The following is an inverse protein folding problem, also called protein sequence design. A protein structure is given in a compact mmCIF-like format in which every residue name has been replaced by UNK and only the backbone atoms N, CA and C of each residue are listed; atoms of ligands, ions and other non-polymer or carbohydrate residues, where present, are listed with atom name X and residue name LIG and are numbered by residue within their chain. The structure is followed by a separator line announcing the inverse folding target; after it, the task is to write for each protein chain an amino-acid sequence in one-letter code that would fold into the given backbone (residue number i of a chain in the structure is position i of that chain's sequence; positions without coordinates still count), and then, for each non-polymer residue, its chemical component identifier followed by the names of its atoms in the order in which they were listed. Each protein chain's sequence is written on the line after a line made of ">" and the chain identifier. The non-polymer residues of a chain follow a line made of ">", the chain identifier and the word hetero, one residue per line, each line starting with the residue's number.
data_IF_284245073091
#
_entry.id   IF_284245073091
#
_cell.length_a   1.000
_cell.length_b   1.000
_cell.length_c   1.000
_cell.angle_alpha   90.00
_cell.angle_beta   90.00
_cell.angle_gamma   90.00
#
_symmetry.space_group_name_H-M   'P 1'
#
loop_
_entity.id
_entity.type
_entity.pdbx_description
1 polymer ?
#
# COMPACT_ATOMS: atom_id res chain seq x y z
N UNK A 1 -14.43 34.93 -50.36
CA UNK A 1 -13.51 35.50 -49.41
C UNK A 1 -13.83 34.49 -48.34
N UNK A 2 -13.02 33.68 -47.41
CA UNK A 2 -12.45 32.62 -46.82
C UNK A 2 -12.61 33.33 -45.62
N UNK A 3 -13.71 33.31 -44.65
CA UNK A 3 -13.78 33.58 -42.88
C UNK A 3 -13.49 32.35 -42.23
N UNK A 4 -12.31 32.27 -42.00
CA UNK A 4 -11.77 30.82 -41.25
C UNK A 4 -12.92 30.62 -40.20
N UNK A 5 -13.08 29.41 -40.02
CA UNK A 5 -13.34 28.94 -39.08
C UNK A 5 -12.19 28.68 -37.58
N UNK A 6 -12.51 29.66 -36.39
CA UNK A 6 -11.85 29.59 -35.56
C UNK A 6 -11.72 28.31 -34.83
N UNK A 7 -10.83 27.47 -35.06
CA UNK A 7 -10.33 25.92 -34.37
C UNK A 7 -10.72 26.24 -32.95
N UNK A 8 -11.23 25.04 -32.45
CA UNK A 8 -11.48 25.14 -30.98
C UNK A 8 -10.27 24.19 -30.30
N UNK A 9 -9.59 24.93 -29.72
CA UNK A 9 -8.40 24.33 -29.29
C UNK A 9 -8.84 23.39 -27.95
N UNK A 10 -9.11 21.94 -28.69
CA UNK A 10 -9.53 20.90 -26.95
C UNK A 10 -8.29 20.74 -26.73
N UNK A 11 -8.19 21.42 -25.29
CA UNK A 11 -7.44 21.02 -24.13
C UNK A 11 -8.15 19.68 -23.86
N UNK A 12 -6.95 18.18 -24.40
CA UNK A 12 -7.27 17.11 -23.80
C UNK A 12 -6.29 17.42 -22.80
N UNK A 13 -7.05 17.70 -21.44
CA UNK A 13 -6.68 17.02 -20.08
C UNK A 13 -7.00 15.28 -20.06
N UNK A 14 -5.48 15.38 -20.66
CA UNK A 14 -5.36 14.09 -20.18
C UNK A 14 -5.20 14.11 -18.64
N UNK A 15 -6.05 13.60 -17.26
CA UNK A 15 -5.92 13.53 -16.52
C UNK A 15 -4.63 12.24 -16.37
N UNK A 16 -3.35 12.22 -16.17
CA UNK A 16 -2.35 11.68 -15.87
C UNK A 16 -3.39 10.76 -14.50
N UNK A 17 -4.42 10.30 -14.51
CA UNK A 17 -4.52 8.95 -13.68
C UNK A 17 -3.02 8.28 -12.86
N UNK A 18 -2.42 9.46 -12.11
CA UNK A 18 -1.69 8.42 -11.27
C UNK A 18 -1.92 7.08 -10.67
N UNK A 19 -1.83 6.68 -10.95
CA UNK A 19 -1.68 5.11 -10.25
C UNK A 19 -0.89 5.10 -9.27
N UNK A 20 -1.08 6.34 -8.53
CA UNK A 20 0.15 6.27 -7.03
C UNK A 20 -0.13 5.02 -6.64
N UNK A 21 0.70 3.95 -6.34
CA UNK A 21 0.62 2.79 -5.31
C UNK A 21 0.34 4.08 -3.98
N UNK A 22 -0.39 3.37 -2.81
CA UNK A 22 -0.19 4.72 -1.85
C UNK A 22 1.22 3.49 -1.21
N UNK A 23 1.76 4.70 -0.56
CA UNK A 23 3.10 4.16 -0.05
C UNK A 23 2.99 4.46 1.60
N UNK A 24 4.02 4.17 2.77
CA UNK A 24 4.07 3.76 4.14
C UNK A 24 3.55 5.22 4.88
N UNK A 25 4.00 6.22 4.14
CA UNK A 25 2.46 7.67 4.43
C UNK A 25 1.87 7.31 4.60
N UNK A 26 0.83 6.62 3.67
CA UNK A 26 -0.38 6.57 3.07
C UNK A 26 -0.79 5.61 4.83
N UNK A 27 -0.03 4.08 4.67
CA UNK A 27 -0.56 3.05 5.85
C UNK A 27 -0.46 3.85 7.16
N UNK A 28 0.49 4.69 7.67
CA UNK A 28 1.15 5.27 9.11
C UNK A 28 -0.55 6.50 9.35
N UNK A 29 -0.86 6.97 8.09
CA UNK A 29 -2.02 7.58 8.62
C UNK A 29 -3.12 7.04 8.48
N UNK A 30 -3.11 5.79 8.05
CA UNK A 30 -4.74 4.92 8.20
C UNK A 30 -4.37 4.14 9.56
N UNK A 31 -3.14 4.26 9.83
CA UNK A 31 -3.03 3.23 11.05
C UNK A 31 -3.35 4.17 12.23
N UNK A 32 -3.01 5.41 12.29
CA UNK A 32 -3.61 6.18 13.50
C UNK A 32 -4.99 6.66 13.04
N UNK A 33 -5.57 6.93 11.62
CA UNK A 33 -6.75 7.52 11.44
C UNK A 33 -8.18 6.78 11.51
N UNK A 34 -8.10 5.57 10.55
CA UNK A 34 -8.91 4.92 9.72
C UNK A 34 -8.59 3.26 10.04
N UNK A 35 -8.01 2.77 11.30
CA UNK A 35 -8.03 1.45 11.43
C UNK A 35 -8.85 0.32 10.37
N UNK A 36 -9.64 0.30 10.10
CA UNK A 36 -10.29 -0.59 8.95
C UNK A 36 -9.74 -0.41 7.64
N UNK A 37 -9.41 1.02 7.24
CA UNK A 37 -8.70 1.05 6.10
C UNK A 37 -7.35 0.39 5.80
N UNK A 38 -6.40 0.84 7.04
CA UNK A 38 -4.88 0.55 7.10
C UNK A 38 -5.39 -1.40 7.53
N UNK A 39 -6.20 -2.01 7.97
CA UNK A 39 -6.22 -3.59 7.95
C UNK A 39 -7.15 -4.07 6.40
N UNK A 40 -7.71 -3.50 5.71
CA UNK A 40 -8.11 -3.58 4.30
C UNK A 40 -7.06 -3.43 3.10
N UNK A 41 -6.55 -2.01 3.65
CA UNK A 41 -5.48 -2.16 2.32
C UNK A 41 -3.94 -3.51 2.29
N UNK A 42 -3.98 -3.43 4.07
CA UNK A 42 -2.38 -4.94 4.36
C UNK A 42 -3.07 -5.97 4.24
N UNK A 43 -4.64 -6.59 3.97
CA UNK A 43 -5.31 -7.63 3.93
C UNK A 43 -5.05 -8.00 2.03
N UNK A 44 -5.63 -6.69 1.48
CA UNK A 44 -5.38 -6.49 -0.28
C UNK A 44 -4.26 -7.04 -0.72
N UNK A 45 -3.02 -6.47 -0.18
CA UNK A 45 -1.35 -6.87 -0.24
C UNK A 45 -1.36 -8.46 -0.10
N UNK A 46 -1.37 -8.98 1.00
CA UNK A 46 -1.27 -10.10 1.67
C UNK A 46 -2.38 -11.35 0.86
N UNK A 47 -3.26 -10.84 0.01
CA UNK A 47 -3.88 -11.93 -0.65
C UNK A 47 -3.59 -11.57 -2.01
N UNK A 48 -2.89 -10.63 -2.60
CA UNK A 48 -2.50 -10.30 -3.78
C UNK A 48 -0.94 -11.46 -3.84
N UNK A 49 -0.58 -10.86 -3.14
CA UNK A 49 1.16 -11.91 -2.77
C UNK A 49 0.33 -13.37 -2.74
N UNK A 50 -0.44 -13.64 -2.43
CA UNK A 50 -0.96 -15.19 -2.36
C UNK A 50 -1.76 -15.84 -3.59
N UNK A 51 -2.01 -14.63 -4.35
CA UNK A 51 -2.87 -15.50 -5.44
C UNK A 51 -2.11 -14.74 -7.14
N UNK A 52 -1.77 -13.57 -7.35
CA UNK A 52 -0.66 -13.18 -8.74
C UNK A 52 0.77 -13.41 -8.08
N UNK A 53 1.07 -12.92 -6.67
CA UNK A 53 2.64 -12.63 -6.86
C UNK A 53 3.33 -13.76 -6.09
N UNK A 54 4.81 -13.58 -5.55
CA UNK A 54 5.38 -14.61 -5.08
C UNK A 54 4.43 -14.55 -3.81
N UNK A 55 4.61 -15.80 -3.08
CA UNK A 55 4.39 -15.47 -1.35
C UNK A 55 5.01 -14.76 -0.78
N UNK A 56 4.48 -14.15 0.45
CA UNK A 56 5.50 -13.29 1.28
C UNK A 56 5.87 -14.58 2.28
N UNK A 57 7.35 -15.01 2.68
CA UNK A 57 7.74 -15.27 3.82
C UNK A 57 7.45 -14.99 5.33
N UNK A 58 7.05 -15.44 5.56
CA UNK A 58 6.21 -14.84 7.20
C UNK A 58 5.49 -15.95 7.80
N UNK A 59 5.90 -16.37 9.01
CA UNK A 59 5.19 -17.42 9.77
C UNK A 59 4.30 -16.58 10.91
N UNK A 60 3.06 -16.67 11.20
CA UNK A 60 2.12 -16.28 11.84
C UNK A 60 2.15 -17.17 12.73
N UNK A 61 2.33 -16.61 14.28
CA UNK A 61 2.22 -17.46 15.22
C UNK A 61 0.94 -17.27 15.94
N UNK A 62 0.95 -18.73 16.49
CA UNK A 62 -0.66 -19.91 16.66
C UNK A 62 -1.50 -18.80 17.18
N UNK A 63 -2.52 -18.43 16.88
CA UNK A 63 -3.68 -17.60 17.40
C UNK A 63 -3.65 -16.23 16.82
N UNK A 64 -2.74 -15.87 15.65
CA UNK A 64 -2.79 -14.16 15.45
C UNK A 64 -4.17 -14.41 14.54
N UNK A 65 -4.52 -13.11 14.92
CA UNK A 65 -5.22 -12.08 14.24
C UNK A 65 -5.38 -11.33 12.91
N UNK A 66 -5.95 -11.32 12.20
CA UNK A 66 -5.66 -10.05 11.14
C UNK A 66 -5.67 -8.85 11.87
N UNK A 67 -6.04 -8.26 13.44
CA UNK A 67 -5.20 -6.77 14.28
C UNK A 67 -4.16 -7.24 14.40
N UNK A 68 -3.33 -8.52 14.61
CA UNK A 68 -2.09 -8.29 15.04
C UNK A 68 -1.33 -8.89 13.82
N UNK A 69 -1.67 -8.68 12.48
CA UNK A 69 -1.16 -8.27 11.66
C UNK A 69 -1.37 -7.46 10.76
N UNK A 70 -1.97 -6.28 10.94
CA UNK A 70 -2.49 -4.88 10.68
C UNK A 70 -1.50 -4.25 11.97
N UNK A 71 -1.20 -4.92 13.23
CA UNK A 71 -0.52 -3.94 14.47
C UNK A 71 0.89 -4.14 14.02
N UNK A 72 1.27 -5.22 13.70
CA UNK A 72 2.56 -5.40 13.35
C UNK A 72 3.21 -4.90 12.10
N UNK A 73 2.14 -4.24 11.22
CA UNK A 73 2.81 -3.80 10.33
C UNK A 73 2.67 -2.22 10.55
N UNK A 74 1.55 -1.88 10.80
CA UNK A 74 1.18 -0.37 11.73
C UNK A 74 2.64 0.15 12.47
N UNK A 75 2.88 -1.42 13.51
CA UNK A 75 4.23 -0.46 14.56
C UNK A 75 5.58 -0.13 13.99
N UNK A 76 5.89 -1.41 12.58
CA UNK A 76 6.67 -1.24 11.39
C UNK A 76 7.31 0.24 10.61
N UNK A 77 5.94 0.88 10.06
CA UNK A 77 5.66 1.55 9.37
C UNK A 77 6.20 3.05 10.08
N UNK A 78 5.54 3.07 11.71
CA UNK A 78 5.95 3.75 12.63
C UNK A 78 7.31 3.99 13.01
N UNK A 79 7.89 2.93 13.20
CA UNK A 79 9.16 3.14 13.50
C UNK A 79 10.05 3.08 12.50
N UNK A 80 10.08 3.52 10.99
CA UNK A 80 10.65 3.49 9.92
C UNK A 80 10.19 4.68 9.39
N UNK A 81 9.87 5.23 9.75
CA UNK A 81 9.44 7.27 9.08
C UNK A 81 10.90 7.38 8.03
N UNK A 82 11.84 6.92 7.62
CA UNK A 82 12.92 7.10 6.67
C UNK A 82 12.24 6.34 5.38
N UNK A 83 11.79 5.31 5.65
CA UNK A 83 11.11 4.21 4.76
C UNK A 83 10.13 4.47 3.97
N UNK A 84 8.98 5.18 4.81
CA UNK A 84 7.30 5.52 4.60
C UNK A 84 7.30 5.87 3.35
N UNK A 85 8.09 6.74 2.40
CA UNK A 85 8.04 7.31 1.13
C UNK A 85 7.81 5.91 0.25
N UNK A 86 8.04 4.70 0.21
CA UNK A 86 8.46 3.55 -0.44
C UNK A 86 7.06 3.52 -0.62
N UNK A 87 6.77 2.56 -1.66
CA UNK A 87 5.36 1.90 -1.97
C UNK A 87 4.97 0.61 -0.94
N UNK A 88 3.64 1.29 -0.54
CA UNK A 88 2.76 -0.12 0.20
C UNK A 88 3.02 -1.31 0.28
N UNK A 89 2.81 -1.64 -1.25
CA UNK A 89 2.58 -3.21 -1.67
C UNK A 89 4.01 -3.91 -1.27
N UNK A 90 5.53 -2.72 -1.60
CA UNK A 90 6.81 -3.47 -0.69
C UNK A 90 6.95 -3.41 0.78
N UNK A 91 6.41 -2.61 1.43
CA UNK A 91 6.72 -2.01 2.83
C UNK A 91 5.67 -3.74 4.16
N UNK A 92 4.62 -3.62 3.50
CA UNK A 92 3.84 -5.11 4.16
C UNK A 92 4.79 -6.38 4.08
N UNK A 93 5.38 -6.38 3.44
CA UNK A 93 5.57 -7.48 3.09
C UNK A 93 7.26 -7.62 4.02
N UNK A 94 7.94 -6.38 3.64
CA UNK A 94 8.84 -6.15 4.61
C UNK A 94 8.55 -6.83 6.38
N UNK A 95 7.63 -5.69 6.71
CA UNK A 95 7.15 -5.80 7.98
C UNK A 95 6.84 -6.88 8.34
N UNK A 96 5.76 -7.83 7.65
CA UNK A 96 5.44 -8.78 8.43
C UNK A 96 6.88 -10.02 8.60
N UNK A 97 8.16 -9.82 7.79
CA UNK A 97 9.06 -10.67 7.83
C UNK A 97 9.83 -10.49 8.73
N UNK A 98 9.53 -9.64 9.09
CA UNK A 98 10.67 -8.63 10.41
C UNK A 98 10.12 -9.16 11.10
N UNK A 99 8.42 -8.84 11.62
CA UNK A 99 7.58 -9.14 13.00
C UNK A 99 7.58 -10.94 13.19
N UNK A 100 7.56 -12.12 11.80
CA UNK A 100 7.08 -13.00 11.84
C UNK A 100 8.57 -13.93 11.07
N UNK A 101 9.90 -14.16 11.01
CA UNK A 101 10.89 -14.78 10.34
C UNK A 101 10.63 -16.07 10.59
N UNK A 102 10.81 -17.25 9.44
CA UNK A 102 9.96 -18.72 9.66
C UNK A 102 10.97 -19.41 10.32
N UNK A 103 12.35 -19.35 10.29
CA UNK A 103 13.12 -19.68 11.08
C UNK A 103 13.78 -18.89 12.24
N UNK A 104 12.85 -18.69 13.01
CA UNK A 104 13.63 -17.42 14.26
C UNK A 104 13.80 -18.75 15.04
#
# INVERSE_FOLDING_TARGET
>A
MKIAALASAGILMAAASDAQASNGIDIERWCENDPAVALAYIEGIIDAYATVGPPIDYCLPKGATYGDVRDAVCKWVSNYPEERHRAGALLVPVALREAWPCNG
#
